data_IF_300214275961
#
_entry.id   IF_300214275961
#
_cell.length_a   1.000
_cell.length_b   1.000
_cell.length_c   1.000
_cell.angle_alpha   90.00
_cell.angle_beta   90.00
_cell.angle_gamma   90.00
#
_symmetry.space_group_name_H-M   'P 1'
#
loop_
_entity.id
_entity.type
_entity.pdbx_description
1 polymer ?
#
# COMPACT_ATOMS: atom_id res chain seq x y z
N UNK A 1 12.83 4.51 39.91
CA UNK A 1 11.50 5.01 39.27
C UNK A 1 11.85 5.97 38.07
N UNK A 2 12.22 5.74 37.01
CA UNK A 2 13.00 6.66 35.57
C UNK A 2 11.29 7.08 35.20
N UNK A 3 11.26 8.73 35.49
CA UNK A 3 10.10 9.43 34.74
C UNK A 3 10.63 9.05 33.16
N UNK A 4 9.87 8.35 32.43
CA UNK A 4 9.67 8.96 31.31
C UNK A 4 9.33 10.03 31.02
N UNK A 5 9.61 10.83 30.01
CA UNK A 5 8.48 12.12 30.20
C UNK A 5 7.75 12.16 28.95
N UNK A 6 6.74 12.09 29.17
CA UNK A 6 5.76 11.86 28.02
C UNK A 6 6.09 13.43 27.29
N UNK A 7 6.83 12.73 25.71
CA UNK A 7 6.88 14.07 24.67
C UNK A 7 5.74 14.29 24.15
N UNK A 8 4.91 15.27 24.77
CA UNK A 8 3.19 15.96 24.08
C UNK A 8 3.66 16.27 22.50
N UNK A 9 2.61 16.14 22.16
CA UNK A 9 2.62 16.88 20.36
C UNK A 9 2.54 17.75 20.72
N UNK A 10 3.76 18.33 19.90
CA UNK A 10 3.40 19.77 19.77
C UNK A 10 3.50 20.06 18.14
N UNK A 11 2.22 20.73 18.06
CA UNK A 11 1.35 20.83 17.22
C UNK A 11 1.75 22.32 16.22
N UNK A 12 2.38 23.04 16.86
CA UNK A 12 3.15 24.47 16.52
C UNK A 12 4.30 23.76 15.32
N UNK A 13 5.00 23.48 16.42
CA UNK A 13 6.62 23.12 15.23
C UNK A 13 6.17 21.90 13.95
N UNK A 14 4.91 20.91 14.34
CA UNK A 14 4.16 20.56 13.13
C UNK A 14 3.99 21.07 12.32
N UNK A 15 3.10 22.50 12.46
CA UNK A 15 2.78 23.07 11.76
C UNK A 15 3.68 23.79 10.97
N UNK A 16 4.43 24.14 11.42
CA UNK A 16 5.65 24.79 10.59
C UNK A 16 6.53 23.80 9.95
N UNK A 17 6.78 22.42 10.30
CA UNK A 17 7.48 21.76 9.59
C UNK A 17 6.76 21.34 8.27
N UNK A 18 5.50 21.45 8.38
CA UNK A 18 4.14 21.49 7.22
C UNK A 18 4.85 22.00 6.03
N UNK A 19 4.35 23.89 6.75
CA UNK A 19 4.43 24.72 5.56
C UNK A 19 6.25 25.26 5.03
N UNK A 20 6.86 24.68 5.78
CA UNK A 20 8.46 24.50 4.69
C UNK A 20 8.50 23.14 3.97
N UNK A 21 7.34 22.21 4.03
CA UNK A 21 7.80 21.09 3.75
C UNK A 21 7.09 21.46 1.58
N UNK A 22 7.86 21.32 1.30
CA UNK A 22 8.19 21.33 -0.81
C UNK A 22 7.91 20.39 -1.04
N UNK A 23 7.33 19.92 -1.81
CA UNK A 23 7.18 18.57 -2.45
C UNK A 23 6.03 18.70 -3.71
N UNK A 24 6.03 18.48 -4.11
CA UNK A 24 5.55 18.41 -5.78
C UNK A 24 4.82 17.45 -6.07
N UNK A 25 3.85 17.10 -6.54
CA UNK A 25 3.34 15.42 -7.26
C UNK A 25 2.91 15.82 -8.25
N UNK A 26 3.16 14.35 -8.96
CA UNK A 26 2.98 13.95 -10.41
C UNK A 26 1.48 13.88 -10.40
N UNK A 27 0.63 14.73 -10.13
CA UNK A 27 -0.84 14.28 -10.80
C UNK A 27 -1.26 13.54 -11.81
N UNK A 28 -0.66 13.75 -13.44
CA UNK A 28 -0.53 13.13 -14.44
C UNK A 28 -0.72 11.67 -14.31
N UNK A 29 0.99 11.08 -13.29
CA UNK A 29 0.93 10.02 -12.73
C UNK A 29 -0.37 9.30 -11.75
N UNK A 30 -0.80 10.16 -11.14
CA UNK A 30 -1.65 9.64 -9.79
C UNK A 30 -2.93 9.12 -11.12
N UNK A 31 -2.97 10.43 -12.10
CA UNK A 31 -4.35 9.97 -12.25
C UNK A 31 -4.22 8.79 -13.51
N UNK A 32 -3.28 8.41 -13.88
CA UNK A 32 -2.47 7.20 -14.87
C UNK A 32 -3.00 6.10 -13.97
N UNK A 33 -1.98 6.10 -12.81
CA UNK A 33 -1.97 4.95 -12.20
C UNK A 33 -3.57 4.33 -11.58
N UNK A 34 -4.85 5.32 -11.33
CA UNK A 34 -6.11 5.30 -10.91
C UNK A 34 -6.58 4.93 -12.26
N UNK A 35 -6.12 5.20 -13.64
CA UNK A 35 -7.13 4.60 -14.57
C UNK A 35 -6.59 3.57 -14.32
N UNK A 36 -5.61 3.27 -14.43
CA UNK A 36 -5.08 1.12 -14.63
C UNK A 36 -5.57 0.45 -13.77
N UNK A 37 -5.66 0.92 -12.42
CA UNK A 37 -6.41 0.37 -11.40
C UNK A 37 -7.76 0.11 -11.78
N UNK A 38 -8.68 0.93 -12.38
CA UNK A 38 -9.94 0.65 -13.03
C UNK A 38 -9.81 -0.59 -14.13
N UNK A 39 -9.36 -0.62 -14.62
CA UNK A 39 -8.76 -2.17 -15.40
C UNK A 39 -9.26 -3.20 -14.36
N UNK A 40 -8.38 -3.33 -13.83
CA UNK A 40 -8.33 -4.61 -12.83
C UNK A 40 -9.90 -4.48 -12.14
N UNK A 41 -10.02 -3.50 -11.49
CA UNK A 41 -11.42 -3.12 -10.77
C UNK A 41 -12.67 -3.67 -11.60
N UNK A 42 -12.44 -3.74 -12.76
CA UNK A 42 -13.93 -3.63 -13.75
C UNK A 42 -14.02 -4.98 -13.97
N UNK A 43 -12.71 -5.91 -14.26
CA UNK A 43 -12.46 -7.32 -14.43
C UNK A 43 -13.03 -7.66 -13.13
N UNK A 44 -12.61 -7.64 -12.25
CA UNK A 44 -13.07 -8.21 -10.87
C UNK A 44 -14.72 -8.46 -10.52
N UNK A 45 -15.04 -7.51 -10.69
CA UNK A 45 -16.70 -6.73 -10.47
C UNK A 45 -17.91 -7.40 -12.26
N UNK A 46 -16.79 -7.66 -13.02
CA UNK A 46 -17.11 -8.49 -14.04
C UNK A 46 -17.51 -10.33 -14.13
N UNK A 47 -16.63 -10.47 -13.05
CA UNK A 47 -16.02 -11.88 -13.13
C UNK A 47 -14.69 -12.64 -13.85
N UNK A 48 -14.75 -11.49 -14.70
CA UNK A 48 -13.07 -11.63 -15.66
C UNK A 48 -12.01 -11.97 -15.15
N UNK A 49 -11.49 -11.40 -13.82
CA UNK A 49 -10.35 -11.75 -13.10
C UNK A 49 -10.17 -12.99 -12.67
N UNK A 50 -9.15 -13.50 -13.31
CA UNK A 50 -8.81 -14.86 -13.48
C UNK A 50 -6.92 -14.82 -12.18
N UNK A 51 -6.67 -15.95 -12.32
CA UNK A 51 -5.35 -16.32 -11.50
C UNK A 51 -4.06 -15.45 -12.61
N UNK A 52 -4.25 -15.95 -13.82
CA UNK A 52 -3.08 -14.89 -14.80
C UNK A 52 -3.00 -13.51 -14.79
N UNK A 53 -4.14 -12.96 -14.43
CA UNK A 53 -4.33 -11.38 -14.07
C UNK A 53 -3.92 -11.32 -12.71
N UNK A 54 -4.28 -12.21 -11.89
CA UNK A 54 -3.24 -11.61 -10.49
C UNK A 54 -1.73 -12.08 -10.38
N UNK A 55 -1.07 -13.55 -10.79
CA UNK A 55 -0.02 -13.57 -11.02
C UNK A 55 0.70 -14.30 -11.68
N UNK A 56 1.78 -13.67 -12.85
CA UNK A 56 2.06 -14.45 -14.14
C UNK A 56 3.70 -14.28 -13.91
N UNK A 57 4.27 -14.53 -14.85
CA UNK A 57 6.14 -14.52 -15.33
C UNK A 57 5.75 -13.03 -16.13
N UNK A 58 7.31 -12.21 -15.90
CA UNK A 58 7.37 -11.29 -16.74
C UNK A 58 7.66 -11.86 -18.27
N UNK A 59 7.19 -11.93 -19.35
CA UNK A 59 7.62 -11.73 -20.20
C UNK A 59 8.55 -11.24 -20.69
N UNK A 60 9.97 -12.46 -20.76
CA UNK A 60 11.61 -11.96 -21.04
C UNK A 60 11.86 -12.86 -22.18
N UNK A 61 11.15 -13.46 -22.73
CA UNK A 61 11.63 -14.11 -23.69
C UNK A 61 10.89 -14.70 -25.07
N UNK A 62 9.53 -13.90 -25.14
CA UNK A 62 9.37 -13.68 -26.88
C UNK A 62 9.28 -12.58 -26.93
N UNK A 63 9.88 -11.62 -27.98
CA UNK A 63 9.49 -10.47 -28.59
C UNK A 63 8.47 -10.13 -29.50
N UNK A 64 7.99 -11.34 -29.84
CA UNK A 64 7.00 -11.64 -31.17
C UNK A 64 5.68 -12.07 -30.10
N UNK A 65 5.54 -12.21 -29.11
CA UNK A 65 4.60 -11.98 -28.37
C UNK A 65 4.27 -10.27 -27.99
N UNK A 66 3.69 -9.16 -28.51
CA UNK A 66 4.34 -8.13 -27.83
C UNK A 66 4.19 -7.87 -26.56
N UNK A 67 4.27 -6.52 -25.78
CA UNK A 67 3.68 -5.89 -24.86
C UNK A 67 1.97 -6.47 -24.99
N UNK A 68 1.60 -6.90 -24.84
CA UNK A 68 0.12 -7.00 -26.08
C UNK A 68 -0.66 -7.30 -25.32
N UNK A 69 -0.57 -5.88 -24.41
CA UNK A 69 -1.84 -5.38 -24.08
C UNK A 69 -1.97 -3.93 -24.29
N UNK A 70 -1.21 -3.50 -25.14
CA UNK A 70 -1.52 -2.28 -26.13
C UNK A 70 -3.04 -2.33 -27.34
N UNK A 71 -3.40 -3.51 -27.06
CA UNK A 71 -4.68 -3.46 -27.49
C UNK A 71 -5.50 -3.24 -26.18
N UNK A 72 -5.47 -1.86 -26.20
CA UNK A 72 -6.20 -0.99 -26.07
C UNK A 72 -7.10 -1.05 -24.36
N UNK A 73 -6.93 -2.57 -23.70
CA UNK A 73 -8.12 -2.82 -22.27
C UNK A 73 -7.50 -3.71 -21.39
N UNK A 74 -6.44 -4.05 -21.20
CA UNK A 74 -5.60 -4.66 -20.29
C UNK A 74 -4.30 -3.45 -19.60
N UNK A 75 -4.22 -3.51 -18.14
CA UNK A 75 -3.44 -3.14 -17.72
C UNK A 75 -1.78 -3.73 -17.92
N UNK A 76 -1.11 -2.66 -17.88
CA UNK A 76 0.51 -3.05 -17.58
C UNK A 76 1.04 -4.55 -16.75
N UNK A 77 0.55 -5.82 -17.01
CA UNK A 77 1.02 -6.43 -16.71
C UNK A 77 0.17 -7.21 -15.59
N UNK A 78 0.43 -8.57 -14.56
CA UNK A 78 -0.46 -8.99 -13.51
C UNK A 78 -0.47 -7.57 -12.41
N UNK A 79 -1.95 -8.02 -11.70
CA UNK A 79 -2.27 -7.09 -10.57
C UNK A 79 -1.07 -7.13 -9.39
N UNK A 80 -0.51 -8.15 -9.30
CA UNK A 80 0.91 -7.99 -7.93
C UNK A 80 1.82 -7.08 -8.52
N UNK A 81 2.11 -7.05 -9.90
CA UNK A 81 3.77 -6.51 -10.29
C UNK A 81 3.06 -5.24 -10.30
N UNK A 82 1.75 -4.96 -10.97
CA UNK A 82 1.32 -3.26 -10.47
C UNK A 82 1.09 -2.49 -9.29
N UNK A 83 0.65 -3.30 -8.57
CA UNK A 83 1.08 -2.95 -7.10
C UNK A 83 2.23 -2.65 -6.87
N UNK A 84 3.00 -3.53 -7.01
CA UNK A 84 4.31 -3.58 -6.39
C UNK A 84 5.29 -2.22 -7.03
N UNK A 85 5.24 -2.33 -8.20
CA UNK A 85 6.19 -1.52 -9.20
C UNK A 85 5.60 -0.34 -10.14
N UNK A 86 4.48 -0.23 -10.26
CA UNK A 86 3.94 0.67 -11.17
C UNK A 86 2.40 2.34 -10.18
N UNK A 87 2.91 1.48 -9.06
CA UNK A 87 1.81 2.76 -8.05
C UNK A 87 2.36 3.43 -7.34
N UNK A 88 3.81 3.25 -6.96
CA UNK A 88 5.06 3.90 -6.16
C UNK A 88 4.52 5.62 -5.37
N UNK A 89 3.66 6.15 -6.87
CA UNK A 89 3.24 7.84 -6.37
C UNK A 89 1.79 7.74 -5.17
N UNK A 90 1.03 6.34 -5.17
CA UNK A 90 0.43 6.25 -3.79
C UNK A 90 1.33 5.13 -2.83
N UNK A 91 3.01 5.38 -2.59
CA UNK A 91 3.42 5.24 -1.39
C UNK A 91 4.11 3.80 -1.69
N UNK A 92 4.91 3.51 -0.91
CA UNK A 92 5.91 1.94 -0.81
C UNK A 92 4.81 1.02 0.16
N UNK A 93 4.67 -0.14 -0.73
CA UNK A 93 3.85 -1.57 -0.24
C UNK A 93 4.79 -2.26 0.27
N UNK A 94 5.78 -2.33 -0.23
CA UNK A 94 6.57 -3.92 -0.75
C UNK A 94 6.83 -4.76 0.31
N UNK A 95 6.30 -6.52 -0.17
CA UNK A 95 5.82 -7.37 0.90
C UNK A 95 7.45 -8.06 1.42
N UNK A 96 8.57 -7.78 0.57
CA UNK A 96 9.91 -8.29 1.12
C UNK A 96 10.14 -9.58 -0.14
N UNK A 97 8.91 -10.27 -0.09
CA UNK A 97 9.18 -11.30 -1.57
C UNK A 97 7.49 -11.53 -2.06
N UNK A 98 8.15 -12.08 -3.13
CA UNK A 98 6.45 -12.67 -3.75
C UNK A 98 5.60 -13.55 -3.16
N UNK A 99 6.45 -14.37 -2.77
CA UNK A 99 5.67 -15.34 -1.69
C UNK A 99 4.69 -14.79 -0.71
N UNK A 100 4.40 -13.63 -0.22
CA UNK A 100 3.90 -12.78 0.76
C UNK A 100 2.23 -12.56 -0.36
N UNK A 101 2.59 -12.77 -1.88
CA UNK A 101 1.21 -12.56 -2.30
C UNK A 101 0.48 -13.71 -2.24
N UNK A 102 0.86 -15.16 -1.49
CA UNK A 102 0.17 -15.84 -1.07
C UNK A 102 0.14 -17.17 -2.56
N UNK A 103 -0.02 -16.75 -3.98
CA UNK A 103 -0.29 -17.48 -4.60
C UNK A 103 1.09 -16.33 -5.73
N UNK A 104 1.76 -17.20 -6.58
CA UNK A 104 3.15 -16.60 -7.32
C UNK A 104 3.14 -18.03 -8.40
N UNK A 105 3.38 -17.42 -9.64
CA UNK A 105 3.92 -18.16 -10.66
C UNK A 105 5.42 -17.86 -10.36
N UNK A 106 5.77 -19.10 -10.52
CA UNK A 106 7.51 -19.30 -10.55
C UNK A 106 8.26 -19.76 -12.40
N UNK A 107 9.36 -19.31 -12.20
CA UNK A 107 9.69 -19.68 -13.73
C UNK A 107 10.09 -20.57 -13.81
N UNK A 108 9.89 -21.56 -15.11
CA UNK A 108 10.27 -22.84 -15.50
C UNK A 108 11.68 -22.82 -14.80
N UNK A 109 12.36 -24.40 -14.43
CA UNK A 109 13.36 -24.71 -14.27
C UNK A 109 14.12 -25.75 -15.26
N UNK A 110 14.78 -25.25 -15.84
CA UNK A 110 15.83 -26.30 -17.29
C UNK A 110 16.00 -27.44 -16.34
N UNK A 111 16.46 -27.54 -15.58
CA UNK A 111 17.31 -28.93 -14.33
C UNK A 111 16.39 -29.65 -13.98
N UNK A 112 15.12 -28.93 -13.84
CA UNK A 112 13.40 -29.71 -13.42
C UNK A 112 12.24 -29.20 -13.87
N UNK A 113 12.52 -30.07 -15.51
CA UNK A 113 11.13 -30.00 -16.09
C UNK A 113 10.29 -30.36 -15.93
N UNK A 114 10.11 -31.18 -14.78
CA UNK A 114 8.66 -31.51 -13.85
C UNK A 114 8.11 -30.45 -12.42
N UNK A 115 8.87 -28.83 -12.67
CA UNK A 115 8.63 -28.35 -11.82
C UNK A 115 7.16 -27.83 -12.06
N UNK A 116 6.30 -27.81 -11.12
CA UNK A 116 4.58 -27.36 -11.38
C UNK A 116 5.17 -25.77 -11.07
N UNK A 117 4.49 -25.01 -12.03
CA UNK A 117 4.74 -23.49 -12.10
C UNK A 117 4.17 -22.33 -11.23
N UNK A 118 3.80 -23.32 -9.81
CA UNK A 118 3.24 -22.28 -8.91
C UNK A 118 3.69 -22.26 -7.70
N UNK A 119 3.71 -21.31 -6.67
CA UNK A 119 4.06 -21.27 -5.07
C UNK A 119 2.36 -21.20 -5.04
N UNK A 120 2.44 -22.00 -4.05
CA UNK A 120 0.73 -21.29 -2.86
C UNK A 120 1.29 -21.66 -1.62
N UNK A 121 0.84 -20.81 -0.62
CA UNK A 121 1.37 -20.51 0.63
C UNK A 121 0.86 -21.17 1.54
N UNK A 122 -0.36 -22.00 1.58
CA UNK A 122 -1.55 -22.82 2.33
C UNK A 122 -0.52 -24.28 2.20
N UNK A 123 -0.52 -24.39 1.04
CA UNK A 123 0.69 -25.62 1.28
C UNK A 123 2.20 -25.55 1.58
N UNK A 124 2.90 -24.62 1.76
CA UNK A 124 4.16 -24.35 1.68
C UNK A 124 5.20 -24.65 1.02
N UNK A 125 4.56 -25.34 -0.43
CA UNK A 125 5.81 -25.98 -1.31
C UNK A 125 5.51 -25.16 -2.45
N UNK A 126 6.83 -25.10 -2.51
CA UNK A 126 7.38 -24.65 -3.65
C UNK A 126 7.01 -25.49 -4.65
N UNK A 127 5.94 -25.50 -6.13
CA UNK A 127 5.79 -26.21 -6.99
C UNK A 127 4.33 -26.78 -7.16
N UNK A 128 3.62 -25.94 -7.20
CA UNK A 128 2.12 -27.07 -7.34
C UNK A 128 1.50 -26.45 -8.77
N UNK A 129 0.62 -27.39 -9.17
CA UNK A 129 0.13 -26.94 -9.90
C UNK A 129 -1.18 -25.75 -10.73
N UNK A 130 -1.23 -25.71 -11.78
CA UNK A 130 -2.27 -24.40 -11.94
C UNK A 130 -3.60 -24.60 -11.21
N UNK A 131 -3.93 -26.03 -11.00
CA UNK A 131 -5.53 -26.02 -10.69
C UNK A 131 -5.79 -26.27 -9.46
N UNK A 132 -4.22 -26.38 -8.79
CA UNK A 132 -4.46 -25.86 -7.47
C UNK A 132 -4.38 -24.64 -6.90
N UNK A 133 -3.17 -23.59 -7.41
CA UNK A 133 -3.23 -22.52 -7.35
C UNK A 133 -4.69 -21.68 -8.17
N UNK A 134 -4.89 -21.86 -8.68
CA UNK A 134 -6.61 -21.25 -9.51
C UNK A 134 -7.80 -21.88 -8.23
N UNK A 135 -7.47 -22.91 -7.51
CA UNK A 135 -8.68 -23.29 -6.52
C UNK A 135 -8.48 -22.19 -5.37
N UNK A 136 -7.19 -21.97 -5.23
CA UNK A 136 -6.72 -21.46 -3.81
C UNK A 136 -6.86 -19.75 -3.71
N UNK A 137 -6.10 -19.62 -5.26
CA UNK A 137 -6.98 -17.82 -6.03
C UNK A 137 -8.25 -17.78 -5.68
N UNK A 138 -9.43 -18.73 -6.10
CA UNK A 138 -10.73 -17.90 -6.44
C UNK A 138 -11.60 -18.72 -5.00
N UNK A 139 -11.36 -19.50 -4.15
CA UNK A 139 -11.47 -19.24 -2.96
C UNK A 139 -11.02 -18.42 -1.91
N UNK A 140 -9.89 -18.48 -1.62
CA UNK A 140 -8.62 -17.63 -0.18
C UNK A 140 -8.69 -15.84 -0.73
N UNK A 141 -8.53 -15.26 -2.51
CA UNK A 141 -7.75 -14.41 -2.60
C UNK A 141 -8.70 -13.38 -3.32
N UNK A 142 -9.39 -13.90 -4.29
CA UNK A 142 -10.37 -13.69 -4.89
C UNK A 142 -11.72 -12.87 -4.03
N UNK A 143 -12.41 -13.03 -3.12
CA UNK A 143 -12.79 -13.15 -2.20
C UNK A 143 -12.56 -11.27 -1.79
N UNK A 144 -11.60 -11.55 -1.20
CA UNK A 144 -10.90 -10.27 -0.79
C UNK A 144 -10.63 -9.05 -1.60
N UNK A 145 -10.37 -9.45 -2.98
CA UNK A 145 -9.76 -8.60 -4.05
C UNK A 145 -11.51 -8.26 -4.37
N UNK A 146 -12.68 -8.64 -4.43
CA UNK A 146 -13.83 -8.41 -4.38
C UNK A 146 -14.69 -7.38 -2.96
N UNK A 147 -14.15 -7.96 -1.86
CA UNK A 147 -14.34 -6.89 -0.73
C UNK A 147 -13.82 -5.59 -1.49
N UNK A 148 -12.80 -5.37 -1.81
CA UNK A 148 -12.19 -3.97 -1.76
C UNK A 148 -12.84 -3.14 -3.36
N UNK A 149 -13.16 -3.83 -4.12
CA UNK A 149 -13.42 -3.34 -5.39
C UNK A 149 -14.93 -2.93 -5.34
N UNK A 150 -15.57 -4.20 -4.63
CA UNK A 150 -17.35 -3.65 -4.92
C UNK A 150 -17.42 -2.63 -3.56
N UNK A 151 -16.67 -2.38 -2.62
CA UNK A 151 -16.97 -0.92 -1.48
C UNK A 151 -17.14 0.15 -2.03
N UNK A 152 -18.23 0.90 -2.33
CA UNK A 152 -18.76 2.20 -2.42
C UNK A 152 -17.92 3.18 -1.65
N UNK A 153 -17.54 2.88 0.12
CA UNK A 153 -17.30 3.46 0.78
C UNK A 153 -16.33 2.39 1.78
N UNK A 154 -15.63 2.84 2.25
CA UNK A 154 -14.59 2.41 3.11
C UNK A 154 -15.36 2.14 4.65
N UNK A 155 -16.00 0.77 4.71
CA UNK A 155 -16.49 0.73 5.75
C UNK A 155 -16.24 0.13 7.17
N UNK A 156 -16.45 -0.09 8.31
CA UNK A 156 -15.58 -0.36 9.90
C UNK A 156 -16.02 -2.16 9.60
N UNK A 157 -16.89 -2.51 8.92
CA UNK A 157 -16.83 -4.07 8.16
C UNK A 157 -15.48 -4.78 7.37
N UNK A 158 -15.76 -3.53 6.39
CA UNK A 158 -14.66 -4.13 5.68
C UNK A 158 -13.44 -4.17 6.31
N UNK A 159 -12.69 -2.50 6.81
CA UNK A 159 -11.51 -2.51 7.88
C UNK A 159 -11.56 -4.02 7.96
N UNK A 160 -12.19 -3.66 8.92
CA UNK A 160 -12.61 -5.19 9.95
C UNK A 160 -12.26 -6.70 9.49
N UNK A 161 -12.55 -6.91 8.60
CA UNK A 161 -12.79 -8.19 7.63
C UNK A 161 -11.32 -8.63 6.87
N UNK A 162 -10.50 -7.29 5.94
CA UNK A 162 -9.18 -7.24 5.64
C UNK A 162 -7.99 -6.79 6.62
N UNK A 163 -8.29 -6.29 7.63
CA UNK A 163 -7.33 -6.71 8.78
C UNK A 163 -7.55 -8.20 9.65
N UNK A 164 -8.27 -8.74 10.25
CA UNK A 164 -8.13 -10.45 10.35
C UNK A 164 -8.13 -11.63 9.55
N UNK A 165 -8.39 -10.89 8.04
CA UNK A 165 -7.50 -11.95 7.11
C UNK A 165 -6.61 -12.47 7.51
N UNK A 166 -6.42 -13.80 6.91
CA UNK A 166 -5.10 -14.45 6.95
C UNK A 166 -4.05 -14.26 5.52
N UNK A 167 -4.42 -13.33 4.89
CA UNK A 167 -3.60 -12.92 3.74
C UNK A 167 -2.08 -12.36 4.09
N UNK A 168 -0.91 -12.57 4.44
CA UNK A 168 -0.03 -12.29 4.26
C UNK A 168 0.33 -10.67 4.05
N UNK A 169 0.35 -10.54 3.59
CA UNK A 169 1.31 -8.88 3.00
C UNK A 169 -0.01 -8.11 3.17
N UNK A 170 -0.73 -7.81 4.27
CA UNK A 170 -1.73 -6.49 4.47
C UNK A 170 -1.24 -5.68 4.29
N UNK A 171 -0.21 -4.77 3.96
CA UNK A 171 0.38 -3.47 3.43
C UNK A 171 -0.21 -3.09 1.96
N UNK A 172 -0.07 -4.47 1.41
CA UNK A 172 -0.61 -4.68 -0.24
C UNK A 172 -2.39 -4.73 -0.39
N UNK A 173 -3.15 -5.20 0.42
CA UNK A 173 -4.09 -5.16 0.53
C UNK A 173 -4.68 -3.42 1.00
N UNK A 174 -4.25 -2.80 2.07
CA UNK A 174 -4.24 -1.00 2.15
C UNK A 174 -3.63 -0.71 1.32
N UNK A 175 -2.75 -0.68 0.82
CA UNK A 175 -2.49 0.07 -0.59
C UNK A 175 -3.40 -0.14 -2.04
N UNK A 176 -3.95 -1.16 -1.87
CA UNK A 176 -5.35 -1.22 -2.93
C UNK A 176 -6.85 -0.52 -2.41
N UNK A 177 -6.95 -0.65 -0.70
CA UNK A 177 -8.04 0.32 -0.68
C UNK A 177 -7.46 1.41 -0.59
N UNK A 178 -6.56 2.07 -0.72
CA UNK A 178 -6.13 3.76 -1.25
C UNK A 178 -6.34 3.65 -2.30
N UNK A 179 -5.94 2.83 -3.53
CA UNK A 179 -6.20 3.15 -4.75
C UNK A 179 -7.61 3.17 -4.84
N UNK A 180 -8.88 2.26 -4.19
CA UNK A 180 -10.05 2.58 -4.58
C UNK A 180 -10.33 4.09 -3.85
N UNK A 181 -10.22 4.64 -2.55
CA UNK A 181 -10.52 5.14 -1.63
C UNK A 181 -9.42 6.53 -1.44
N UNK A 182 -8.96 7.04 -2.42
CA UNK A 182 -7.91 7.68 -2.44
C UNK A 182 -7.91 9.33 -1.88
N UNK A 183 -8.81 9.54 -1.17
CA UNK A 183 -9.15 10.22 -0.45
C UNK A 183 -9.46 10.09 1.67
N UNK A 184 -9.91 9.02 1.81
CA UNK A 184 -10.36 8.50 2.56
C UNK A 184 -8.99 7.83 3.32
N UNK A 185 -8.12 7.69 3.26
CA UNK A 185 -6.77 6.77 4.32
C UNK A 185 -5.07 7.73 3.79
N UNK A 186 -4.81 7.69 4.33
CA UNK A 186 -3.03 8.67 4.20
C UNK A 186 -2.49 6.96 3.86
N UNK A 187 -1.79 7.70 2.66
CA UNK A 187 -0.84 6.83 2.04
C UNK A 187 0.51 6.01 2.28
N UNK A 188 0.47 5.56 3.44
CA UNK A 188 1.07 5.15 4.25
C UNK A 188 0.79 3.44 5.02
N UNK A 189 1.41 2.39 4.34
CA UNK A 189 1.32 1.14 4.67
C UNK A 189 1.98 0.21 6.20
N UNK A 190 2.88 0.70 6.54
CA UNK A 190 4.03 -0.24 7.14
C UNK A 190 3.36 0.18 8.20
N UNK A 191 3.34 -0.73 9.18
CA UNK A 191 2.70 -0.76 10.68
C UNK A 191 3.39 -0.35 11.54
N UNK A 192 5.05 0.09 11.64
CA UNK A 192 5.55 0.64 12.32
C UNK A 192 5.41 2.31 12.16
N UNK A 193 4.90 2.83 11.06
CA UNK A 193 5.27 3.84 10.62
C UNK A 193 3.40 4.94 11.54
N UNK A 194 2.63 3.87 10.62
CA UNK A 194 1.66 3.93 11.08
C UNK A 194 0.90 4.18 12.41
N UNK A 195 1.91 2.95 13.64
CA UNK A 195 1.61 3.01 14.95
C UNK A 195 2.16 4.47 15.86
N UNK A 196 3.60 4.72 15.31
CA UNK A 196 4.24 5.73 15.56
C UNK A 196 3.77 7.16 15.04
N UNK A 197 3.05 7.43 14.53
CA UNK A 197 2.28 8.32 13.83
C UNK A 197 0.74 8.72 14.74
N UNK A 198 0.54 7.73 15.42
CA UNK A 198 -0.84 7.50 15.91
C UNK A 198 -0.46 7.68 17.29
N UNK A 199 0.65 7.06 18.04
CA UNK A 199 0.99 7.30 19.39
C UNK A 199 1.84 8.89 19.59
N UNK A 200 2.20 9.54 18.32
CA UNK A 200 2.69 10.72 18.72
C UNK A 200 1.32 11.73 18.96
N UNK A 201 0.33 11.20 17.64
CA UNK A 201 -0.65 12.35 17.76
C UNK A 201 -1.86 12.04 19.43
N UNK A 202 -1.26 10.75 20.05
CA UNK A 202 -2.13 10.55 21.34
C UNK A 202 -3.46 10.14 21.10
N UNK A 203 -3.82 9.50 19.78
CA UNK A 203 -4.78 8.83 19.32
C UNK A 203 -5.31 7.21 20.44
N UNK A 204 -6.12 7.35 20.55
CA UNK A 204 -6.89 6.07 21.12
C UNK A 204 -8.36 5.41 20.68
N UNK A 205 -8.49 4.57 20.94
CA UNK A 205 -9.65 3.88 20.97
C UNK A 205 -9.70 3.14 19.49
N UNK A 206 -8.12 2.65 18.52
CA UNK A 206 -8.27 1.72 17.18
C UNK A 206 -7.76 0.98 17.98
N UNK A 207 -7.59 -0.68 16.47
CA UNK A 207 -7.49 -1.79 17.34
C UNK A 207 -6.55 -2.45 15.75
N UNK A 208 -6.96 -1.93 15.12
CA UNK A 208 -6.21 -2.15 13.57
C UNK A 208 -5.39 -1.20 13.25
N UNK A 209 -5.14 -1.45 11.86
CA UNK A 209 -3.27 -0.23 11.54
C UNK A 209 -4.60 0.22 10.17
N UNK A 210 -5.75 0.15 9.46
CA UNK A 210 -6.83 0.58 8.79
C UNK A 210 -7.22 1.76 9.57
N UNK A 211 -7.78 0.87 10.64
CA UNK A 211 -8.55 2.35 11.68
C UNK A 211 -7.64 3.70 12.11
N UNK A 212 -6.13 2.98 12.88
CA UNK A 212 -5.59 4.01 13.07
C UNK A 212 -4.99 4.83 11.98
N UNK A 213 -4.57 4.82 10.86
CA UNK A 213 -4.62 5.32 9.28
C UNK A 213 -5.58 6.31 9.47
N UNK A 214 -6.96 5.52 9.40
CA UNK A 214 -8.00 6.89 9.18
C UNK A 214 -8.33 7.48 10.27
N UNK A 215 -7.96 7.26 11.58
CA UNK A 215 -7.91 7.77 12.36
C UNK A 215 -7.20 9.33 12.45
N UNK A 216 -5.44 9.50 11.97
CA UNK A 216 -4.57 10.06 11.98
C UNK A 216 -5.08 10.89 10.68
N UNK A 217 -5.61 10.36 9.53
CA UNK A 217 -6.42 11.33 8.76
C UNK A 217 -7.69 12.29 9.26
N UNK A 218 -8.17 11.96 9.98
CA UNK A 218 -8.98 12.35 10.77
C UNK A 218 -8.46 13.73 11.46
N UNK A 219 -7.76 13.44 12.47
CA UNK A 219 -6.89 14.16 13.20
C UNK A 219 -6.27 15.21 12.34
N UNK A 220 -5.95 15.08 11.65
CA UNK A 220 -5.45 16.02 10.57
C UNK A 220 -6.11 16.70 10.10
N UNK A 221 -7.76 16.42 9.66
CA UNK A 221 -8.39 17.52 9.10
C UNK A 221 -9.15 17.93 10.52
N UNK A 222 -9.26 17.53 11.59
CA UNK A 222 -9.77 18.66 12.79
C UNK A 222 -8.92 19.23 12.88
N UNK A 223 -7.49 19.68 13.14
CA UNK A 223 -6.57 20.61 13.06
C UNK A 223 -6.93 21.74 12.20
N UNK A 224 -7.77 21.29 11.14
CA UNK A 224 -8.00 22.55 10.21
C UNK A 224 -9.37 22.77 10.91
N UNK A 225 -9.93 22.73 11.18
CA UNK A 225 -11.48 22.74 12.15
C UNK A 225 -11.13 23.51 13.19
N UNK A 226 -10.34 23.11 13.78
CA UNK A 226 -10.31 23.97 14.87
C UNK A 226 -9.35 24.95 14.93
N UNK A 227 -8.54 25.16 13.92
CA UNK A 227 -7.80 26.31 13.49
C UNK A 227 -8.54 27.50 12.48
N UNK A 228 -9.70 27.31 12.10
CA UNK A 228 -10.95 27.57 11.26
C UNK A 228 -10.35 28.17 9.63
N UNK A 229 -9.12 27.30 9.45
CA UNK A 229 -8.42 27.80 8.52
C UNK A 229 -7.57 26.68 7.83
N UNK A 230 -7.80 26.17 6.60
CA UNK A 230 -7.32 24.81 5.56
C UNK A 230 -5.66 24.88 5.95
N UNK A 231 -4.91 24.60 6.35
CA UNK A 231 -3.61 24.55 6.75
C UNK A 231 -3.18 23.22 5.99
N UNK A 232 -3.61 21.74 6.29
CA UNK A 232 -3.72 20.73 5.61
C UNK A 232 -4.65 20.35 4.83
N UNK A 233 -4.42 20.72 3.40
CA UNK A 233 -5.39 20.47 2.35
C UNK A 233 -5.71 18.19 2.42
N UNK A 234 -6.89 18.58 2.22
CA UNK A 234 -7.07 16.89 2.42
C UNK A 234 -8.14 16.80 1.56
N UNK A 235 -8.56 17.53 0.01
CA UNK A 235 -9.98 17.22 -0.53
C UNK A 235 -9.36 16.22 -1.68
N UNK A 236 -8.45 16.29 -2.24
CA UNK A 236 -7.83 15.34 -3.30
C UNK A 236 -7.00 14.31 -3.07
N UNK A 237 -6.40 13.89 -4.31
CA UNK A 237 -5.70 12.63 -4.06
C UNK A 237 -4.31 13.19 -4.06
N UNK A 238 -4.30 14.19 -4.52
CA UNK A 238 -2.78 14.69 -4.79
C UNK A 238 -2.33 15.08 -3.29
N UNK A 239 -3.35 16.07 -2.53
CA UNK A 239 -3.35 16.91 -1.63
C UNK A 239 -2.70 15.51 -0.72
N UNK A 240 -3.35 15.02 -0.33
CA UNK A 240 -3.37 13.83 0.45
C UNK A 240 -2.14 12.79 -0.03
N UNK A 241 -1.40 12.60 -1.03
CA UNK A 241 -0.31 12.45 -1.61
C UNK A 241 0.73 12.94 -0.54
N UNK A 242 0.92 14.04 -1.04
CA UNK A 242 2.00 15.47 -0.50
C UNK A 242 1.62 15.16 0.93
N UNK A 243 0.18 14.89 2.09
CA UNK A 243 -0.20 15.19 2.94
C UNK A 243 1.12 13.57 3.61
N UNK A 244 1.24 12.72 2.95
CA UNK A 244 1.24 11.38 3.50
C UNK A 244 2.62 10.87 2.93
N UNK A 245 3.38 11.99 2.29
CA UNK A 245 5.04 12.06 1.75
C UNK A 245 5.40 12.31 3.23
N UNK A 246 4.65 13.71 3.75
CA UNK A 246 5.23 14.69 4.93
C UNK A 246 5.43 13.80 5.92
N UNK A 247 3.81 13.28 6.40
CA UNK A 247 3.51 12.00 7.68
C UNK A 247 4.99 11.46 7.61
N UNK A 248 5.31 11.20 6.32
CA UNK A 248 6.47 9.78 6.84
C UNK A 248 7.92 10.37 6.63
N UNK A 249 8.01 11.06 6.24
CA UNK A 249 9.02 11.79 6.27
C UNK A 249 9.22 12.28 8.12
N UNK A 250 8.19 13.08 8.57
CA UNK A 250 8.03 13.23 9.83
C UNK A 250 8.49 12.01 10.56
N UNK A 251 7.55 11.30 10.63
CA UNK A 251 7.70 9.40 11.19
C UNK A 251 9.05 8.80 11.24
N UNK A 252 9.68 9.04 9.75
CA UNK A 252 11.26 8.41 9.98
C UNK A 252 12.08 9.50 10.25
N UNK A 253 12.12 10.85 9.98
CA UNK A 253 13.62 11.79 10.77
C UNK A 253 13.12 11.85 12.10
N UNK A 254 12.23 11.68 13.02
CA UNK A 254 12.05 11.34 14.34
C UNK A 254 12.26 9.88 14.84
N UNK A 255 12.54 9.28 14.13
CA UNK A 255 13.06 7.40 14.19
C UNK A 255 14.63 7.81 14.11
N UNK A 256 14.98 8.38 13.27
CA UNK A 256 16.40 8.66 13.61
C UNK A 256 17.47 9.60 14.55
N UNK A 257 16.19 10.34 15.20
CA UNK A 257 16.53 11.44 16.16
C UNK A 257 15.89 10.57 17.29
N UNK A 258 16.58 9.29 17.52
CA UNK A 258 16.31 8.82 19.27
C UNK A 258 17.00 9.75 20.40
N UNK A 259 15.61 9.67 21.48
CA UNK A 259 15.75 10.62 22.55
C UNK A 259 16.94 10.30 23.43
N UNK A 260 17.70 8.82 23.13
CA UNK A 260 18.86 8.20 23.86
C UNK A 260 20.15 8.54 22.78
N UNK A 261 20.15 9.32 21.93
CA UNK A 261 21.11 9.06 20.96
C UNK A 261 21.15 10.57 20.36
N UNK A 262 20.96 11.71 20.91
CA UNK A 262 20.96 12.94 19.63
C UNK A 262 22.33 13.25 18.58
N UNK A 263 23.03 12.78 18.31
CA UNK A 263 24.11 12.02 17.76
C UNK A 263 23.78 11.82 16.51
N UNK A 264 23.74 12.36 15.45
CA UNK A 264 23.51 11.78 14.15
C UNK A 264 24.58 11.90 13.25
N UNK A 265 24.97 11.14 12.51
CA UNK A 265 26.08 11.09 11.47
C UNK A 265 25.64 10.72 10.61
N UNK A 266 25.04 11.32 9.51
CA UNK A 266 24.94 11.24 8.15
C UNK A 266 25.77 10.84 7.11
N UNK A 267 25.90 9.71 6.34
CA UNK A 267 26.82 9.28 5.57
C UNK A 267 26.22 8.95 4.55
N UNK A 268 26.87 9.90 3.29
CA UNK A 268 25.96 8.80 1.97
C UNK A 268 27.05 9.59 0.63
N UNK A 269 26.83 8.61 -0.46
CA UNK A 269 27.60 8.86 -1.46
C UNK A 269 27.58 10.65 -2.02
N UNK A 270 29.07 10.94 -2.37
CA UNK A 270 28.90 12.50 -3.31
C UNK A 270 27.41 12.31 -4.50
N UNK A 271 26.50 13.63 -3.50
CA UNK A 271 25.68 13.79 -4.37
C UNK A 271 24.31 13.35 -3.80
N UNK A 272 23.94 12.92 -2.73
CA UNK A 272 22.48 13.11 -2.24
C UNK A 272 22.66 13.83 -0.96
#
# INVERSE_FOLDING_TARGET
MTNQSKVQFDKENFIKLWKEFDYEVDESELTKVIKEWGKYKEKIKNGLFGLDDYTSLKNNDNPSLPDNLEKNDNPKGYLCNFIERHTDCFGSSRPGNANQFMVKANAPDEEKPNQKPYYVAYVKEKNQDKKIAEKYFKEKILPILQIITNSKKLSKENIEKLEKDKYQAKQILRKMLVLEHPTDLIHIYKDETINALYKEFELEHTTTNLEKNRAILKFIKDINVKEEKVIFPTDTKEQICKLSTFLWRYANAKSIVDDDSPNIILYGPPGT
#
